data_IF_273407821261
#
_entry.id   IF_273407821261
#
_cell.length_a   1.000
_cell.length_b   1.000
_cell.length_c   1.000
_cell.angle_alpha   90.00
_cell.angle_beta   90.00
_cell.angle_gamma   90.00
#
_symmetry.space_group_name_H-M   'P 1'
#
loop_
_entity.id
_entity.type
_entity.pdbx_description
1 polymer ?
#
# COMPACT_ATOMS: atom_id res chain seq x y z
N UNK A 1 -5.44 6.68 -7.96
CA UNK A 1 -6.17 6.30 -6.48
C UNK A 1 -7.27 6.13 -6.25
N UNK A 2 -8.50 7.33 -6.56
CA UNK A 2 -10.08 7.18 -5.96
C UNK A 2 -10.74 5.79 -6.72
N UNK A 3 -10.67 5.61 -8.18
CA UNK A 3 -11.12 4.44 -8.43
C UNK A 3 -10.98 3.04 -7.72
N UNK A 4 -9.88 2.56 -7.25
CA UNK A 4 -9.67 1.85 -6.04
C UNK A 4 -10.26 1.78 -4.89
N UNK A 5 -10.21 3.04 -4.35
CA UNK A 5 -11.24 2.91 -2.91
C UNK A 5 -12.88 3.15 -3.29
N UNK A 6 -13.59 4.10 -4.47
CA UNK A 6 -14.39 3.75 -5.12
C UNK A 6 -15.34 2.59 -5.34
N UNK A 7 -14.26 1.58 -5.56
CA UNK A 7 -14.50 0.03 -5.92
C UNK A 7 -15.38 -1.00 -3.95
N UNK A 8 -14.80 -0.23 -3.23
CA UNK A 8 -14.77 -0.88 -2.11
C UNK A 8 -15.75 0.10 -0.73
N UNK A 9 -16.94 0.53 -1.42
CA UNK A 9 -18.09 1.61 -0.77
C UNK A 9 -18.04 1.37 0.99
N UNK A 10 -18.30 -0.18 1.17
CA UNK A 10 -19.13 -0.59 2.44
C UNK A 10 -18.05 -1.00 3.41
N UNK A 11 -16.61 -0.93 3.17
CA UNK A 11 -16.00 -1.27 3.97
C UNK A 11 -15.08 -0.43 5.09
N UNK A 12 -14.54 -1.10 6.49
CA UNK A 12 -13.99 -0.04 7.16
C UNK A 12 -12.58 0.01 6.97
N UNK A 13 -11.48 0.01 6.29
CA UNK A 13 -10.48 -0.32 5.87
C UNK A 13 -9.01 0.82 6.02
N UNK A 14 -8.50 0.56 6.08
CA UNK A 14 -7.30 1.95 6.13
C UNK A 14 -6.51 1.46 4.78
N UNK A 15 -6.67 2.52 3.95
CA UNK A 15 -6.46 2.37 2.45
C UNK A 15 -4.39 3.21 2.73
N UNK A 16 -3.65 2.40 2.60
CA UNK A 16 -2.46 2.67 2.45
C UNK A 16 -1.77 3.01 1.03
N UNK A 17 -0.91 4.05 1.10
CA UNK A 17 -0.76 4.74 -0.72
C UNK A 17 0.06 3.62 -1.56
N UNK A 18 -0.55 3.45 -2.87
CA UNK A 18 0.13 3.05 -3.49
C UNK A 18 1.34 3.12 -3.85
N UNK A 19 2.08 2.37 -4.54
CA UNK A 19 3.38 2.87 -5.30
C UNK A 19 3.05 3.01 -6.76
N UNK A 20 3.06 3.90 -7.46
CA UNK A 20 2.55 4.27 -8.60
C UNK A 20 3.79 4.15 -9.58
N UNK A 21 4.47 2.90 -10.35
CA UNK A 21 5.22 2.98 -11.29
C UNK A 21 5.06 3.46 -13.05
N UNK A 22 5.47 4.70 -13.47
CA UNK A 22 4.77 4.64 -15.07
C UNK A 22 6.23 4.01 -15.45
N UNK A 23 5.91 3.36 -16.27
CA UNK A 23 7.23 2.50 -17.85
C UNK A 23 7.82 2.01 -16.78
N UNK A 24 9.04 1.55 -17.05
CA UNK A 24 10.24 0.76 -16.30
C UNK A 24 10.74 1.10 -15.22
N UNK A 25 10.45 0.46 -13.94
CA UNK A 25 10.51 0.94 -12.97
C UNK A 25 12.35 0.70 -12.48
N UNK A 26 12.19 2.26 -11.76
CA UNK A 26 13.92 2.68 -11.69
C UNK A 26 14.35 2.08 -10.18
N UNK A 27 15.54 2.11 -9.32
CA UNK A 27 16.00 2.21 -8.10
C UNK A 27 14.62 2.65 -7.08
N UNK A 28 14.41 4.07 -7.01
CA UNK A 28 12.93 4.37 -6.00
C UNK A 28 11.72 3.99 -6.70
N UNK A 29 11.54 3.64 -7.41
CA UNK A 29 9.86 2.63 -7.30
C UNK A 29 10.37 1.16 -6.58
N UNK A 30 11.14 0.68 -6.55
CA UNK A 30 11.51 -0.76 -5.88
C UNK A 30 11.62 -0.12 -4.23
N UNK A 31 12.61 0.87 -3.94
CA UNK A 31 12.93 1.15 -2.64
C UNK A 31 11.27 1.33 -2.40
N UNK A 32 10.81 2.15 -2.96
CA UNK A 32 9.16 2.11 -2.38
C UNK A 32 8.15 1.09 -2.56
N UNK A 33 8.82 0.10 -3.33
CA UNK A 33 7.73 -1.35 -2.95
C UNK A 33 8.41 -1.82 -1.34
N UNK A 34 9.47 -1.96 -1.04
CA UNK A 34 10.14 -2.15 0.36
C UNK A 34 9.58 -1.32 1.27
N UNK A 35 9.36 0.06 1.52
CA UNK A 35 8.71 0.88 2.23
C UNK A 35 7.62 0.46 2.31
N UNK A 36 6.54 0.13 1.44
CA UNK A 36 5.10 -0.15 1.21
C UNK A 36 4.96 -1.24 2.36
N UNK A 37 6.10 -2.68 2.24
CA UNK A 37 6.11 -4.09 2.75
C UNK A 37 6.01 -3.87 4.33
N UNK A 38 7.02 -2.87 4.34
CA UNK A 38 7.54 -2.67 5.97
C UNK A 38 6.30 -2.21 6.51
N UNK A 39 5.74 -0.71 5.96
CA UNK A 39 4.22 -0.51 6.45
C UNK A 39 3.84 -1.24 6.62
N UNK A 40 3.33 -2.35 5.86
CA UNK A 40 2.14 -3.26 5.79
C UNK A 40 2.20 -3.93 7.12
N UNK A 41 3.40 -4.52 7.29
CA UNK A 41 3.74 -5.56 7.89
C UNK A 41 3.90 -4.79 9.47
N UNK A 42 4.27 -3.68 9.54
CA UNK A 42 4.22 -3.07 10.89
C UNK A 42 2.34 -2.84 11.17
N UNK A 43 2.05 -2.39 10.28
CA UNK A 43 0.34 -2.14 10.60
C UNK A 43 -0.22 -3.25 11.24
N UNK A 44 -0.04 -4.65 10.82
CA UNK A 44 0.12 -5.65 10.73
C UNK A 44 0.11 -6.41 12.37
N UNK A 45 1.17 -5.70 12.62
CA UNK A 45 1.58 -6.23 13.91
C UNK A 45 1.08 -5.26 14.99
N UNK A 46 0.65 -3.90 14.32
CA UNK A 46 0.09 -3.06 15.68
C UNK A 46 -1.49 -3.27 15.64
N UNK A 47 -2.04 -3.88 14.73
CA UNK A 47 -3.60 -4.75 15.08
C UNK A 47 -3.52 -6.18 15.21
N UNK A 48 -2.39 -6.52 15.68
CA UNK A 48 -2.31 -8.13 16.57
C UNK A 48 -2.30 -9.27 15.32
N UNK A 49 -2.01 -8.99 13.88
CA UNK A 49 -2.50 -9.89 13.01
C UNK A 49 -1.35 -10.49 12.74
N UNK A 50 -0.55 -10.63 13.15
CA UNK A 50 0.79 -10.96 12.56
C UNK A 50 2.32 -11.34 14.11
#
# INVERSE_FOLDING_TARGET
METLAGMIPNLKVEIIEPVLCKGVPSDKDFKALDDLAATIAQKHKEHDFT
#
